data_IF_779845287312
#
_entry.id   IF_779845287312
#
_cell.length_a   1.000
_cell.length_b   1.000
_cell.length_c   1.000
_cell.angle_alpha   90.00
_cell.angle_beta   90.00
_cell.angle_gamma   90.00
#
_symmetry.space_group_name_H-M   'P 1'
#
loop_
_entity.id
_entity.type
_entity.pdbx_description
1 polymer ?
#
# COMPACT_ATOMS: atom_id res chain seq x y z
N UNK A 1 54.89 -7.78 -39.10
CA UNK A 1 53.61 -7.46 -37.65
C UNK A 1 52.45 -8.44 -37.85
N UNK A 2 51.92 -8.42 -38.70
CA UNK A 2 50.52 -9.10 -38.57
C UNK A 2 50.23 -10.49 -38.49
N UNK A 3 51.45 -11.45 -39.13
CA UNK A 3 52.01 -12.48 -39.15
C UNK A 3 51.99 -13.44 -37.38
N UNK A 4 52.51 -12.18 -36.73
CA UNK A 4 53.27 -12.71 -35.43
C UNK A 4 51.85 -12.72 -34.59
N UNK A 5 51.08 -11.82 -34.86
CA UNK A 5 49.46 -11.81 -33.58
C UNK A 5 48.44 -12.53 -34.26
N UNK A 6 47.98 -12.43 -35.21
CA UNK A 6 46.80 -12.88 -35.88
C UNK A 6 46.96 -14.46 -36.68
N UNK A 7 47.81 -14.77 -37.22
CA UNK A 7 48.45 -15.83 -37.43
C UNK A 7 49.00 -16.53 -38.47
N UNK A 8 49.96 -17.10 -38.82
CA UNK A 8 50.82 -17.87 -39.58
C UNK A 8 50.84 -17.42 -41.12
N UNK A 9 50.03 -17.66 -41.68
CA UNK A 9 49.62 -16.95 -43.12
C UNK A 9 48.38 -16.40 -43.07
N UNK A 10 47.75 -15.84 -44.07
CA UNK A 10 46.94 -15.19 -45.17
C UNK A 10 45.68 -15.81 -44.23
N UNK A 11 45.76 -17.30 -44.81
CA UNK A 11 43.86 -17.77 -44.06
C UNK A 11 44.20 -17.50 -42.79
N UNK A 12 44.99 -17.92 -42.03
CA UNK A 12 44.50 -17.98 -40.81
C UNK A 12 44.07 -16.22 -39.85
N UNK A 13 45.28 -15.54 -40.82
CA UNK A 13 44.54 -14.10 -40.49
C UNK A 13 42.75 -13.64 -41.06
N UNK A 14 42.11 -13.83 -42.15
CA UNK A 14 41.32 -13.73 -42.35
C UNK A 14 39.96 -14.60 -41.43
N UNK A 15 40.48 -15.55 -41.43
CA UNK A 15 39.60 -16.54 -40.38
C UNK A 15 39.57 -16.26 -39.30
N UNK A 16 40.95 -15.43 -38.51
CA UNK A 16 40.63 -14.63 -37.40
C UNK A 16 40.05 -13.02 -37.54
N UNK A 17 39.88 -12.42 -38.63
CA UNK A 17 39.37 -11.12 -38.85
C UNK A 17 37.46 -12.00 -38.73
N UNK A 18 37.11 -13.04 -39.77
CA UNK A 18 35.94 -12.93 -39.63
C UNK A 18 35.55 -13.18 -37.69
N UNK A 19 36.08 -13.74 -37.24
CA UNK A 19 35.61 -14.38 -35.44
C UNK A 19 35.67 -13.19 -34.79
N UNK A 20 36.70 -12.19 -35.13
CA UNK A 20 36.94 -10.78 -34.44
C UNK A 20 35.54 -9.95 -35.16
N UNK A 21 35.11 -10.12 -36.02
CA UNK A 21 33.94 -8.88 -36.69
C UNK A 21 32.66 -9.79 -36.12
N UNK A 22 32.43 -11.24 -36.11
CA UNK A 22 31.40 -11.91 -35.35
C UNK A 22 31.26 -11.61 -34.17
N UNK A 23 32.29 -11.41 -33.56
CA UNK A 23 32.06 -11.43 -32.21
C UNK A 23 32.02 -9.72 -31.66
N UNK A 24 32.53 -8.88 -32.02
CA UNK A 24 31.76 -7.49 -32.57
C UNK A 24 30.41 -7.23 -32.89
N UNK A 25 30.18 -8.14 -33.78
CA UNK A 25 28.51 -7.39 -34.07
C UNK A 25 27.68 -7.76 -32.66
N UNK A 26 28.17 -9.41 -32.25
CA UNK A 26 27.40 -9.88 -31.11
C UNK A 26 27.56 -8.90 -29.68
N UNK A 27 28.65 -8.73 -29.48
CA UNK A 27 29.01 -7.20 -28.37
C UNK A 27 28.06 -6.09 -28.68
N UNK A 28 28.11 -5.69 -29.68
CA UNK A 28 27.40 -4.37 -30.44
C UNK A 28 25.61 -4.78 -30.02
N UNK A 29 25.40 -5.52 -30.56
CA UNK A 29 23.95 -6.07 -30.68
C UNK A 29 23.68 -6.01 -29.41
N UNK A 30 24.13 -6.88 -28.50
CA UNK A 30 23.84 -6.96 -26.60
C UNK A 30 23.85 -5.79 -25.92
N UNK A 31 24.83 -4.71 -26.29
CA UNK A 31 24.76 -3.70 -25.87
C UNK A 31 23.76 -2.13 -26.51
N UNK A 32 23.12 -2.66 -27.50
CA UNK A 32 22.04 -1.61 -28.20
C UNK A 32 21.05 -2.61 -27.24
N UNK A 33 21.12 -3.73 -27.05
CA UNK A 33 19.97 -4.22 -26.47
C UNK A 33 19.59 -4.11 -25.35
N UNK A 34 20.90 -3.79 -24.25
CA UNK A 34 20.69 -3.11 -22.90
C UNK A 34 20.34 -1.81 -22.82
N UNK A 35 21.09 -1.30 -23.54
CA UNK A 35 20.52 0.35 -23.82
C UNK A 35 18.93 0.06 -23.84
N UNK A 36 18.15 -0.30 -24.82
CA UNK A 36 17.01 -0.16 -25.11
C UNK A 36 16.28 -1.20 -24.05
N UNK A 37 16.20 -1.81 -23.44
CA UNK A 37 15.73 -2.32 -22.46
C UNK A 37 15.48 -1.67 -21.05
N UNK A 38 17.01 -1.14 -20.53
CA UNK A 38 16.94 0.08 -19.83
C UNK A 38 16.28 1.69 -20.13
N UNK A 39 16.05 1.96 -21.25
CA UNK A 39 15.21 2.61 -21.69
C UNK A 39 13.33 2.54 -21.30
N UNK A 40 12.97 0.79 -21.61
CA UNK A 40 11.91 0.59 -21.49
C UNK A 40 11.58 0.40 -19.94
N UNK A 41 12.51 -0.10 -18.97
CA UNK A 41 12.35 -0.19 -17.49
C UNK A 41 12.04 1.36 -17.21
N UNK A 42 12.64 2.41 -17.69
CA UNK A 42 12.50 3.44 -16.95
C UNK A 42 11.01 3.91 -17.37
N UNK A 43 10.86 3.91 -18.70
CA UNK A 43 9.32 4.24 -18.61
C UNK A 43 7.97 3.30 -18.26
N UNK A 44 8.32 1.92 -17.75
CA UNK A 44 7.54 1.26 -17.16
C UNK A 44 7.58 2.07 -16.03
N UNK A 45 8.90 2.01 -15.12
CA UNK A 45 8.99 2.60 -13.54
C UNK A 45 8.17 4.15 -13.71
N UNK A 46 8.25 5.15 -14.98
CA UNK A 46 7.52 6.49 -14.70
C UNK A 46 5.81 5.98 -15.17
N UNK A 47 5.72 5.03 -15.68
CA UNK A 47 3.98 4.59 -16.11
C UNK A 47 3.81 4.11 -14.48
N UNK A 48 4.51 3.27 -13.69
CA UNK A 48 4.36 2.83 -12.29
C UNK A 48 3.88 4.00 -11.62
N UNK A 49 5.15 4.64 -11.52
CA UNK A 49 4.91 6.13 -10.56
C UNK A 49 3.68 6.98 -10.56
N UNK A 50 3.12 7.19 -11.64
CA UNK A 50 1.72 8.11 -12.16
C UNK A 50 1.08 7.38 -11.32
N UNK A 51 1.03 5.96 -11.71
CA UNK A 51 -0.39 5.13 -11.05
C UNK A 51 -0.39 5.05 -9.57
N UNK A 52 0.47 4.95 -8.64
CA UNK A 52 1.10 4.75 -7.31
C UNK A 52 0.67 6.31 -7.07
N UNK A 53 1.14 7.08 -7.58
CA UNK A 53 0.16 8.58 -7.14
C UNK A 53 -1.18 9.11 -7.27
N UNK A 54 -1.68 8.19 -8.45
CA UNK A 54 -2.76 8.51 -8.65
C UNK A 54 -3.82 7.06 -7.66
N UNK A 55 -3.34 6.09 -6.91
CA UNK A 55 -3.91 5.33 -5.82
C UNK A 55 -3.77 5.99 -4.33
N UNK A 56 -2.71 6.85 -4.04
CA UNK A 56 -2.69 7.48 -3.41
C UNK A 56 -3.85 8.47 -2.79
N UNK A 57 -3.91 9.15 -4.41
CA UNK A 57 -4.70 10.07 -3.85
C UNK A 57 -6.48 9.61 -3.82
N UNK A 58 -6.49 8.54 -4.93
CA UNK A 58 -7.98 7.99 -4.63
C UNK A 58 -7.99 7.70 -2.74
N UNK A 59 -6.87 6.85 -2.58
CA UNK A 59 -7.06 6.60 -1.00
C UNK A 59 -7.08 7.63 -0.35
N UNK A 60 -7.01 8.68 -0.44
CA UNK A 60 -6.74 9.74 0.36
C UNK A 60 -8.29 10.45 0.33
N UNK A 61 -8.81 10.49 -0.91
CA UNK A 61 -10.30 10.79 -0.77
C UNK A 61 -11.19 10.04 0.44
N UNK A 62 -10.87 8.66 -0.15
CA UNK A 62 -11.51 7.88 0.34
C UNK A 62 -11.56 7.54 2.55
N UNK A 63 -10.31 7.80 2.66
CA UNK A 63 -10.08 7.85 4.18
C UNK A 63 -10.99 9.37 4.52
N UNK A 64 -10.82 10.21 3.77
CA UNK A 64 -11.63 11.10 4.41
C UNK A 64 -13.41 10.80 4.56
N UNK A 65 -13.29 10.41 3.82
CA UNK A 65 -15.06 10.28 3.77
C UNK A 65 -15.62 9.16 5.11
N UNK A 66 -14.44 7.81 4.84
CA UNK A 66 -14.22 6.77 5.89
C UNK A 66 -14.38 6.78 7.25
N UNK A 67 -12.99 7.76 7.01
CA UNK A 67 -12.98 8.45 8.52
C UNK A 67 -14.28 9.23 9.24
N UNK A 68 -15.10 10.00 8.10
CA UNK A 68 -16.04 10.93 9.18
C UNK A 68 -17.20 10.15 8.86
N UNK A 69 -17.63 9.04 8.48
CA UNK A 69 -18.40 7.85 8.69
C UNK A 69 -18.65 7.31 10.25
N UNK A 70 -16.97 6.81 10.74
CA UNK A 70 -16.61 5.74 11.78
C UNK A 70 -17.03 7.21 12.69
N UNK A 71 -16.21 8.26 12.56
CA UNK A 71 -16.29 9.02 13.43
C UNK A 71 -17.96 9.36 14.43
N UNK A 72 -19.22 9.20 12.82
CA UNK A 72 -20.15 9.74 13.39
C UNK A 72 -20.71 8.17 14.05
N UNK A 73 -19.90 7.28 13.68
CA UNK A 73 -20.89 5.83 14.51
C UNK A 73 -20.13 5.91 15.71
N UNK A 74 -19.18 6.41 16.06
CA UNK A 74 -18.56 6.58 17.46
C UNK A 74 -19.04 7.18 18.44
N UNK A 75 -19.77 8.34 17.64
CA UNK A 75 -20.71 9.03 18.66
C UNK A 75 -21.56 8.80 19.19
N UNK A 76 -22.33 7.86 18.48
CA UNK A 76 -23.55 6.91 18.72
C UNK A 76 -23.09 5.76 19.75
N UNK A 77 -21.87 5.25 19.70
CA UNK A 77 -21.44 4.28 20.71
C UNK A 77 -20.71 4.75 22.32
N UNK A 78 -21.07 6.19 22.39
CA UNK A 78 -20.68 6.96 23.46
C UNK A 78 -19.20 7.05 23.32
N UNK A 79 -18.26 7.36 22.12
CA UNK A 79 -17.49 7.76 22.17
C UNK A 79 -17.04 9.41 21.40
N UNK A 80 -17.69 9.94 22.03
CA UNK A 80 -18.37 11.62 21.27
C UNK A 80 -16.29 12.71 20.26
N UNK A 81 -15.67 12.26 21.31
CA UNK A 81 -14.77 12.94 21.31
C UNK A 81 -13.38 11.91 20.78
N UNK A 82 -13.93 10.82 20.59
CA UNK A 82 -12.65 9.78 19.50
C UNK A 82 -12.36 10.87 18.33
N UNK A 83 -10.88 10.12 17.98
CA UNK A 83 -10.16 11.13 16.65
C UNK A 83 -9.73 10.13 15.68
N UNK A 84 -10.05 9.87 14.47
CA UNK A 84 -9.98 8.70 13.84
C UNK A 84 -9.38 9.50 12.44
N UNK A 85 -8.08 8.78 11.81
CA UNK A 85 -7.54 9.28 11.08
C UNK A 85 -6.39 8.37 10.18
N UNK A 86 -6.20 8.75 8.86
CA UNK A 86 -5.51 7.65 7.74
C UNK A 86 -4.73 8.51 7.57
N UNK A 87 -3.42 7.88 7.89
CA UNK A 87 -1.71 8.84 7.50
C UNK A 87 -1.09 8.27 6.58
N UNK A 88 -1.14 8.77 5.23
CA UNK A 88 0.07 8.08 4.39
C UNK A 88 1.28 8.43 4.02
N UNK A 89 2.36 7.73 4.36
CA UNK A 89 3.49 7.94 4.57
C UNK A 89 4.11 8.65 2.92
N UNK A 90 4.66 9.42 3.18
CA UNK A 90 5.25 10.00 1.99
C UNK A 90 6.84 8.97 1.09
N UNK A 91 6.16 9.54 -0.19
CA UNK A 91 7.52 8.84 -0.99
C UNK A 91 7.45 9.40 -2.49
N UNK A 92 9.08 9.73 -2.55
CA UNK A 92 9.68 10.39 -4.13
C UNK A 92 9.40 9.13 -4.91
N UNK A 93 10.06 9.25 -6.11
CA UNK A 93 10.34 8.35 -7.10
C UNK A 93 11.77 7.21 -6.21
N UNK A 94 12.51 8.11 -6.60
CA UNK A 94 13.61 7.29 -5.66
C UNK A 94 13.81 6.23 -4.31
N UNK A 95 12.65 6.73 -3.46
CA UNK A 95 12.11 5.62 -2.27
C UNK A 95 10.94 5.13 -2.39
N UNK A 96 9.98 5.04 -3.70
CA UNK A 96 9.23 4.08 -4.11
C UNK A 96 8.71 2.61 -4.13
N UNK A 97 8.29 1.98 -3.49
CA UNK A 97 8.51 0.68 -4.02
C UNK A 97 7.69 0.51 -5.15
N UNK A 98 8.04 0.59 -6.20
CA UNK A 98 7.59 0.34 -7.66
C UNK A 98 7.09 -1.15 -8.15
N UNK A 99 7.71 -2.10 -6.97
CA UNK A 99 7.42 -3.74 -7.25
C UNK A 99 6.17 -3.95 -6.37
N UNK A 100 5.52 -3.26 -5.61
CA UNK A 100 4.82 -3.61 -4.96
C UNK A 100 3.32 -3.47 -5.33
N UNK A 101 2.85 -4.43 -5.39
CA UNK A 101 1.42 -4.74 -5.63
C UNK A 101 0.57 -4.43 -5.39
N UNK A 102 0.60 -3.63 -4.03
CA UNK A 102 -0.10 -2.50 -3.03
C UNK A 102 -0.29 -1.00 -3.40
N UNK A 103 0.93 -0.77 -4.61
CA UNK A 103 1.26 0.60 -4.66
C UNK A 103 2.44 1.18 -3.34
N UNK A 104 3.13 2.47 -3.48
CA UNK A 104 3.88 2.64 -2.88
C UNK A 104 4.23 2.98 -1.79
N UNK A 105 2.65 3.53 -1.23
CA UNK A 105 2.60 4.13 0.12
C UNK A 105 2.45 3.37 1.01
N UNK A 106 2.87 4.00 2.03
CA UNK A 106 1.99 3.39 3.27
C UNK A 106 0.61 3.59 4.07
N UNK A 107 0.30 3.05 4.59
CA UNK A 107 -1.18 3.00 5.22
C UNK A 107 -1.11 3.16 6.67
N UNK A 108 -1.25 4.14 8.10
CA UNK A 108 -1.40 3.75 9.19
C UNK A 108 -2.96 4.22 9.40
N UNK A 109 -3.61 3.76 10.18
CA UNK A 109 -4.62 4.08 11.26
C UNK A 109 -4.21 4.77 12.31
N UNK A 110 -4.74 5.88 12.48
CA UNK A 110 -4.86 6.79 13.82
C UNK A 110 -6.01 6.68 14.52
N UNK A 111 -5.73 6.56 16.35
CA UNK A 111 -6.84 6.62 16.74
C UNK A 111 -6.46 7.69 18.06
N UNK A 112 -7.55 8.01 18.74
CA UNK A 112 -7.53 8.50 20.35
C UNK A 112 -9.10 8.60 20.60
N UNK A 113 -9.17 7.90 21.43
CA UNK A 113 -10.57 7.94 22.29
C UNK A 113 -11.01 9.36 22.99
N UNK A 114 -10.38 10.07 23.30
CA UNK A 114 -10.61 11.21 24.00
C UNK A 114 -9.85 12.53 23.68
N UNK A 115 -9.99 13.49 23.85
CA UNK A 115 -9.83 14.71 23.23
C UNK A 115 -8.87 15.13 24.53
N UNK A 116 -7.10 15.43 23.23
CA UNK A 116 -6.67 16.25 24.23
C UNK A 116 -5.72 14.83 24.32
N UNK A 117 -5.55 13.57 24.03
CA UNK A 117 -4.80 12.51 23.76
C UNK A 117 -4.49 12.70 22.53
N UNK A 118 -2.57 12.59 22.49
CA UNK A 118 -2.27 12.29 21.40
C UNK A 118 -2.58 11.22 20.18
N UNK A 119 -2.53 11.03 18.51
CA UNK A 119 -3.32 10.15 18.24
C UNK A 119 -2.13 9.04 17.74
N UNK A 120 -2.78 7.48 18.50
CA UNK A 120 -1.59 6.91 18.41
C UNK A 120 -1.94 5.76 17.07
N UNK A 121 -1.19 5.13 16.73
CA UNK A 121 -1.33 4.05 16.22
C UNK A 121 -2.55 2.73 16.66
N UNK A 122 -3.48 2.63 15.60
CA UNK A 122 -4.54 1.48 16.00
C UNK A 122 -3.74 0.84 16.82
N UNK A 123 -2.67 0.35 16.29
CA UNK A 123 -2.06 -1.17 17.20
C UNK A 123 -1.45 -1.00 18.10
N UNK A 124 -1.50 0.22 18.73
CA UNK A 124 -0.84 0.41 20.20
C UNK A 124 -2.00 1.28 21.31
N UNK A 125 -3.07 1.00 21.06
CA UNK A 125 -4.37 1.46 21.54
C UNK A 125 -4.80 0.08 22.28
N UNK A 126 -4.58 0.14 23.62
CA UNK A 126 -4.60 -0.83 24.96
C UNK A 126 -5.94 -0.69 24.97
N UNK A 127 -7.09 0.30 25.37
CA UNK A 127 -8.46 0.15 25.93
C UNK A 127 -9.19 -1.18 24.93
N UNK A 128 -9.91 -2.24 25.64
CA UNK A 128 -10.55 -3.23 25.45
C UNK A 128 -11.91 -2.62 24.84
N UNK A 129 -12.59 -2.40 25.43
CA UNK A 129 -14.28 -1.63 25.66
C UNK A 129 -14.28 -0.94 24.48
N UNK A 130 -13.48 -0.03 24.30
CA UNK A 130 -12.72 1.12 23.13
C UNK A 130 -12.77 0.73 21.97
N UNK A 131 -11.63 -0.17 22.44
CA UNK A 131 -11.54 -0.96 21.25
C UNK A 131 -12.48 -1.76 20.15
N UNK A 132 -13.59 -2.51 21.14
CA UNK A 132 -14.28 -2.80 20.12
C UNK A 132 -15.94 -2.56 19.83
N UNK A 133 -15.61 -1.40 20.44
CA UNK A 133 -17.33 -0.31 19.90
C UNK A 133 -16.18 0.18 18.61
N UNK A 134 -15.00 0.88 18.73
CA UNK A 134 -14.38 1.12 17.21
C UNK A 134 -14.29 -0.05 16.31
N UNK A 135 -14.37 -0.56 16.35
CA UNK A 135 -14.02 -1.94 15.67
C UNK A 135 -15.71 -2.14 15.03
N UNK A 136 -16.86 -2.44 15.95
CA UNK A 136 -18.25 -2.06 15.79
C UNK A 136 -18.25 -1.28 14.79
N UNK A 137 -18.34 0.23 15.26
CA UNK A 137 -18.30 1.59 13.96
C UNK A 137 -17.81 1.11 12.83
N UNK A 138 -16.39 0.93 12.88
CA UNK A 138 -16.14 0.24 11.28
C UNK A 138 -16.90 -0.78 10.45
N UNK A 139 -17.11 -1.97 11.49
CA UNK A 139 -17.92 -2.73 10.47
C UNK A 139 -19.38 -2.05 10.29
N UNK A 140 -19.70 -1.34 11.25
CA UNK A 140 -21.45 -0.91 11.05
C UNK A 140 -21.05 0.05 9.41
N UNK A 141 -20.05 0.45 9.23
CA UNK A 141 -19.56 1.39 8.17
C UNK A 141 -19.05 0.58 6.43
N UNK A 142 -18.64 -0.34 6.72
CA UNK A 142 -18.09 -1.69 6.01
C UNK A 142 -18.97 -2.33 5.76
N UNK A 143 -20.15 -2.85 5.91
CA UNK A 143 -21.04 -3.72 6.12
C UNK A 143 -21.37 -4.11 5.03
N UNK A 144 -21.60 -3.61 4.22
CA UNK A 144 -21.58 -4.17 2.34
C UNK A 144 -20.26 -4.18 1.78
N UNK A 145 -19.51 -4.41 1.85
CA UNK A 145 -18.03 -4.64 1.72
C UNK A 145 -17.57 -5.61 2.29
N UNK A 146 -17.81 -6.44 3.41
CA UNK A 146 -16.91 -7.48 3.89
C UNK A 146 -17.81 -8.92 3.59
N UNK A 147 -17.59 -9.76 2.83
CA UNK A 147 -18.12 -11.04 3.05
C UNK A 147 -17.87 -11.79 3.84
N UNK A 148 -17.64 -11.27 5.60
CA UNK A 148 -17.24 -11.86 6.62
C UNK A 148 -18.94 -12.26 7.35
N UNK A 149 -19.19 -13.72 7.23
CA UNK A 149 -20.43 -14.25 8.00
C UNK A 149 -20.55 -14.00 9.67
N UNK A 150 -19.46 -13.95 10.18
CA UNK A 150 -19.17 -13.76 11.46
C UNK A 150 -18.51 -12.73 12.19
N UNK A 151 -19.01 -12.51 13.12
CA UNK A 151 -18.59 -11.17 13.92
C UNK A 151 -18.30 -11.34 15.16
N UNK A 152 -16.81 -11.58 16.50
CA UNK A 152 -17.29 -11.87 17.99
C UNK A 152 -16.41 -10.74 18.27
N UNK A 153 -16.83 -9.95 19.30
CA UNK A 153 -16.73 -8.86 19.76
C UNK A 153 -16.54 -9.46 21.12
N UNK A 154 -15.63 -8.45 21.68
CA UNK A 154 -14.94 -9.45 23.64
C UNK A 154 -15.17 -7.75 24.03
N UNK A 155 -16.07 -7.54 25.49
CA UNK A 155 -15.80 -6.43 26.46
C UNK A 155 -16.47 -5.21 25.86
N UNK A 156 -17.52 -5.40 24.79
CA UNK A 156 -18.01 -4.23 24.04
C UNK A 156 -19.27 -3.76 24.87
N UNK A 157 -19.44 -4.11 26.28
CA UNK A 157 -20.22 -4.02 27.35
C UNK A 157 -19.60 -3.25 28.33
N UNK A 158 -18.29 -2.94 28.28
CA UNK A 158 -17.28 -2.38 29.68
C UNK A 158 -17.51 -0.88 29.37
N UNK A 159 -17.73 -0.56 30.56
CA UNK A 159 -18.01 0.95 30.97
C UNK A 159 -19.00 1.67 30.10
N UNK A 160 -19.81 0.79 29.84
CA UNK A 160 -21.30 1.78 29.24
C UNK A 160 -22.90 1.49 29.97
N UNK A 161 -23.45 2.64 30.04
CA UNK A 161 -24.58 2.71 30.86
C UNK A 161 -25.65 1.89 29.66
N UNK A 162 -26.88 1.71 30.23
CA UNK A 162 -28.20 0.99 29.88
C UNK A 162 -28.40 1.57 28.31
N UNK A 163 -28.67 2.83 28.25
CA UNK A 163 -28.42 3.69 26.81
C UNK A 163 -27.99 3.03 25.99
N UNK A 164 -26.22 3.22 26.24
CA UNK A 164 -25.12 2.91 24.91
C UNK A 164 -25.45 1.63 24.99
N UNK A 165 -25.42 0.51 25.77
CA UNK A 165 -26.15 -1.13 25.52
C UNK A 165 -27.19 -1.17 24.33
N UNK A 166 -28.27 -0.41 24.92
CA UNK A 166 -29.34 -0.58 23.49
C UNK A 166 -28.51 0.05 22.29
N UNK A 167 -27.79 1.35 21.95
CA UNK A 167 -27.31 1.62 21.10
C UNK A 167 -26.23 0.24 20.09
N UNK A 168 -25.68 -0.50 21.01
CA UNK A 168 -24.57 -1.27 21.05
C UNK A 168 -25.51 -2.68 20.03
N UNK A 169 -27.08 -2.77 20.82
CA UNK A 169 -27.40 -3.91 20.61
C UNK A 169 -28.18 -3.71 19.21
N UNK A 170 -28.59 -2.69 18.66
CA UNK A 170 -29.08 -2.25 17.38
C UNK A 170 -27.94 -1.83 16.03
N UNK A 171 -27.03 -1.82 16.73
CA UNK A 171 -25.76 -1.73 15.46
C UNK A 171 -26.07 -3.20 15.30
N UNK A 172 -25.64 -4.15 16.30
CA UNK A 172 -25.70 -5.56 15.75
C UNK A 172 -26.51 -6.13 14.76
N UNK A 173 -27.55 -5.74 15.25
CA UNK A 173 -28.53 -6.14 14.49
C UNK A 173 -28.22 -5.55 13.11
N UNK A 174 -27.99 -4.35 13.02
CA UNK A 174 -27.62 -3.53 11.74
C UNK A 174 -26.39 -4.58 10.62
N UNK A 175 -25.77 -4.80 11.35
CA UNK A 175 -24.22 -5.51 10.72
C UNK A 175 -24.88 -7.10 10.53
N UNK A 176 -25.66 -7.48 11.38
CA UNK A 176 -26.35 -9.21 11.26
C UNK A 176 -27.29 -9.59 9.60
N UNK A 177 -27.81 -8.37 9.28
CA UNK A 177 -28.28 -8.41 8.23
C UNK A 177 -27.75 -7.78 6.83
#
# INVERSE_FOLDING_TARGET
>A
ALRKKYGADEAEILAFLEKARARFELLSDSANAVERYNAQLADCDDKIYKQCKRLTALRAEAAESFCGNVAAELKTLNIPNAQFTVVFGEYTRETANLQSANGADSVCFMFSANKGEPLKPLSKVISGGEMSRFMLAVKTVLKDVNGISTYIFDEIDAGISGFTAKTVAEKFITIAQ
#
